data_IF_798120741432
#
_entry.id   IF_798120741432
#
_cell.length_a   1.000
_cell.length_b   1.000
_cell.length_c   1.000
_cell.angle_alpha   90.00
_cell.angle_beta   90.00
_cell.angle_gamma   90.00
#
_symmetry.space_group_name_H-M   'P 1'
#
loop_
_entity.id
_entity.type
_entity.pdbx_description
1 polymer ?
#
# COMPACT_ATOMS: atom_id res chain seq x y z
N UNK A 1 -1.72 -1.79 -23.44
CA UNK A 1 -1.12 -2.68 -22.28
C UNK A 1 -2.13 -3.67 -21.30
N UNK A 2 -1.49 -4.56 -21.16
CA UNK A 2 -2.38 -5.57 -20.10
C UNK A 2 -1.50 -5.96 -18.87
N UNK A 3 -2.19 -6.28 -18.42
CA UNK A 3 -1.57 -6.52 -16.59
C UNK A 3 -2.42 -8.01 -16.81
N UNK A 4 -0.96 -9.40 -16.48
CA UNK A 4 -2.04 -11.17 -16.71
C UNK A 4 -1.01 -11.18 -15.33
N UNK A 5 -0.66 -10.42 -13.99
CA UNK A 5 0.14 -11.18 -12.97
C UNK A 5 1.83 -11.02 -13.45
N UNK A 6 2.49 -11.52 -12.42
CA UNK A 6 3.82 -11.69 -12.26
C UNK A 6 3.97 -13.05 -11.63
N UNK A 7 5.25 -13.38 -11.42
CA UNK A 7 5.83 -14.41 -10.21
C UNK A 7 6.31 -14.35 -8.70
N UNK A 8 6.30 -13.15 -8.83
CA UNK A 8 6.54 -12.32 -7.78
C UNK A 8 5.65 -12.06 -6.81
N UNK A 9 4.38 -11.86 -7.36
CA UNK A 9 2.60 -11.49 -6.79
C UNK A 9 1.64 -12.22 -7.26
N UNK A 10 0.71 -12.56 -6.06
CA UNK A 10 -0.60 -13.32 -6.48
C UNK A 10 -1.50 -12.50 -6.49
N UNK A 11 -1.46 -11.83 -8.13
CA UNK A 11 -2.86 -11.77 -8.62
C UNK A 11 -4.22 -12.37 -8.58
N UNK A 12 -5.54 -12.10 -8.26
CA UNK A 12 -6.09 -12.59 -8.05
C UNK A 12 -7.09 -12.37 -9.40
N UNK A 13 -7.56 -13.23 -10.06
CA UNK A 13 -8.19 -13.12 -11.55
C UNK A 13 -9.03 -12.29 -11.39
N UNK A 14 -10.12 -11.52 -10.64
CA UNK A 14 -10.85 -10.26 -10.20
C UNK A 14 -9.66 -9.08 -9.94
N UNK A 15 -8.86 -8.78 -9.63
CA UNK A 15 -7.77 -8.01 -9.43
C UNK A 15 -7.15 -7.82 -10.88
N UNK A 16 -6.80 -8.64 -11.20
CA UNK A 16 -6.22 -8.78 -12.76
C UNK A 16 -7.36 -8.02 -13.43
N UNK A 17 -8.21 -8.29 -13.90
CA UNK A 17 -9.43 -7.84 -14.51
C UNK A 17 -9.79 -5.92 -14.16
N UNK A 18 -9.74 -5.80 -12.99
CA UNK A 18 -9.68 -4.40 -12.06
C UNK A 18 -8.74 -3.39 -12.92
N UNK A 19 -7.42 -3.80 -12.75
CA UNK A 19 -6.29 -3.27 -12.97
C UNK A 19 -6.70 -3.00 -14.54
N UNK A 20 -6.91 -4.38 -15.50
CA UNK A 20 -6.58 -4.19 -16.86
C UNK A 20 -8.12 -3.16 -17.39
N UNK A 21 -9.46 -3.45 -16.46
CA UNK A 21 -10.18 -2.84 -16.71
C UNK A 21 -9.92 -0.86 -16.40
N UNK A 22 -9.10 -0.53 -14.90
CA UNK A 22 -8.92 0.96 -14.97
C UNK A 22 -7.66 1.14 -16.28
N UNK A 23 -7.06 0.68 -16.59
CA UNK A 23 -5.97 0.98 -17.63
C UNK A 23 -7.47 1.37 -18.88
N UNK A 24 -7.93 0.01 -19.66
CA UNK A 24 -9.10 0.58 -20.48
C UNK A 24 -9.80 1.75 -20.45
N UNK A 25 -10.68 2.04 -19.18
CA UNK A 25 -11.40 3.04 -19.29
C UNK A 25 -10.61 4.67 -19.10
N UNK A 26 -9.18 4.38 -19.13
CA UNK A 26 -8.33 5.65 -18.69
C UNK A 26 -8.74 6.32 -16.91
N UNK A 27 -8.96 5.59 -16.14
CA UNK A 27 -9.56 5.97 -15.29
C UNK A 27 -8.71 5.57 -13.76
N UNK A 28 -8.49 6.42 -13.15
CA UNK A 28 -7.56 6.32 -11.70
C UNK A 28 -8.10 4.46 -10.77
N UNK A 29 -7.20 3.88 -10.71
CA UNK A 29 -7.57 2.44 -10.07
C UNK A 29 -7.68 2.30 -8.04
N UNK A 30 -8.92 3.00 -7.97
CA UNK A 30 -8.95 2.60 -6.05
C UNK A 30 -8.70 1.48 -5.59
N UNK A 31 -7.87 0.88 -4.92
CA UNK A 31 -7.44 0.15 -4.17
C UNK A 31 -8.21 -0.31 -2.97
N UNK A 32 -8.70 -0.48 -2.14
CA UNK A 32 -9.39 -0.38 -0.33
C UNK A 32 -8.60 -2.11 -0.33
N UNK A 33 -8.39 -1.91 0.83
CA UNK A 33 -8.33 -3.34 1.73
C UNK A 33 -7.76 -3.15 3.11
N UNK A 34 -7.60 -4.13 4.00
CA UNK A 34 -6.90 -4.45 5.05
C UNK A 34 -5.36 -4.26 5.07
N UNK A 35 -4.49 -3.78 5.76
CA UNK A 35 -3.48 -2.91 6.04
C UNK A 35 -2.77 -4.35 6.09
N UNK A 36 -1.12 -4.79 5.17
CA UNK A 36 -0.75 -6.00 4.54
C UNK A 36 -1.22 -7.03 3.61
N UNK A 37 -2.09 -6.39 2.53
CA UNK A 37 -2.67 -7.26 2.18
C UNK A 37 -2.08 -7.06 0.64
N UNK A 38 -1.17 -6.13 0.22
CA UNK A 38 -0.67 -6.08 -0.99
C UNK A 38 -0.81 -5.18 -1.69
N UNK A 39 -1.49 -4.29 -1.20
CA UNK A 39 -1.58 -2.65 -2.32
C UNK A 39 -0.79 -2.27 -3.03
N UNK A 40 0.63 -1.51 -2.08
CA UNK A 40 1.48 -1.07 -2.29
C UNK A 40 2.33 -1.70 -3.56
N UNK A 41 2.57 -2.87 -3.25
CA UNK A 41 3.12 -3.90 -4.31
C UNK A 41 2.56 -4.39 -5.52
N UNK A 42 0.95 -3.81 -5.63
CA UNK A 42 0.55 -3.72 -6.66
C UNK A 42 1.05 -3.34 -7.99
N UNK A 43 1.08 -1.85 -7.72
CA UNK A 43 1.28 -0.88 -8.22
C UNK A 43 3.12 -0.91 -8.74
N UNK A 44 4.21 -1.92 -8.14
CA UNK A 44 5.34 -2.00 -8.02
C UNK A 44 5.40 -3.20 -9.32
N UNK A 45 4.07 -3.76 -9.11
CA UNK A 45 4.28 -5.12 -10.07
C UNK A 45 3.77 -5.14 -11.25
N UNK A 46 2.35 -4.29 -11.11
CA UNK A 46 2.35 -3.58 -12.44
C UNK A 46 2.82 -2.92 -13.40
N UNK A 47 3.99 -2.01 -12.87
CA UNK A 47 4.92 -1.32 -13.77
C UNK A 47 5.88 -1.74 -14.25
N UNK A 48 6.13 -3.41 -13.34
CA UNK A 48 7.28 -4.08 -13.83
C UNK A 48 6.92 -5.18 -14.89
N UNK A 49 5.69 -5.49 -14.60
CA UNK A 49 5.00 -6.22 -15.52
C UNK A 49 4.64 -5.55 -17.05
N UNK A 50 4.72 -4.34 -17.52
CA UNK A 50 4.44 -3.64 -18.21
C UNK A 50 5.80 -2.75 -18.84
N UNK A 51 6.83 -3.17 -18.33
CA UNK A 51 8.47 -2.76 -18.12
C UNK A 51 8.03 -0.78 -18.66
N UNK A 52 7.78 -0.31 -17.32
CA UNK A 52 7.18 1.36 -17.86
C UNK A 52 7.46 1.74 -16.05
N UNK A 53 8.39 2.82 -15.93
CA UNK A 53 8.54 3.79 -14.40
C UNK A 53 7.51 3.87 -13.59
N UNK A 54 7.32 3.50 -12.59
CA UNK A 54 7.05 3.39 -11.74
C UNK A 54 7.33 4.79 -10.34
N UNK A 55 6.22 5.98 -10.79
CA UNK A 55 6.61 7.06 -9.88
C UNK A 55 5.40 6.89 -8.62
N UNK A 56 5.84 7.41 -7.24
CA UNK A 56 5.61 7.12 -5.85
C UNK A 56 5.23 8.15 -5.41
N UNK A 57 4.14 8.00 -4.37
CA UNK A 57 3.78 9.25 -4.19
C UNK A 57 2.93 9.09 -2.53
N UNK A 58 3.94 9.03 -1.41
CA UNK A 58 3.14 8.43 -0.36
C UNK A 58 2.65 9.52 0.67
N UNK A 59 1.34 8.90 1.00
CA UNK A 59 0.62 10.24 1.70
C UNK A 59 0.52 10.55 3.27
N UNK A 60 0.88 11.27 3.58
CA UNK A 60 0.45 11.61 5.17
C UNK A 60 -0.12 12.42 5.97
N UNK A 61 -0.36 12.37 7.12
CA UNK A 61 -1.81 13.65 7.62
C UNK A 61 -1.15 15.20 7.16
N UNK A 62 -0.07 15.30 6.82
CA UNK A 62 0.21 16.80 6.54
C UNK A 62 0.20 17.32 5.32
N UNK A 63 -0.03 16.02 4.19
CA UNK A 63 0.56 16.04 2.88
C UNK A 63 -1.18 17.01 2.30
N UNK A 64 -0.46 17.59 1.30
CA UNK A 64 -1.59 18.53 0.76
C UNK A 64 -1.71 17.99 -0.75
N UNK A 65 -2.62 18.44 -1.62
CA UNK A 65 -3.01 18.09 -3.15
C UNK A 65 -1.71 18.46 -3.59
N UNK A 66 -1.49 20.23 -3.59
CA UNK A 66 -0.52 20.82 -4.49
C UNK A 66 0.52 20.60 -4.09
N UNK A 67 1.19 19.69 -3.45
CA UNK A 67 2.67 19.18 -3.37
C UNK A 67 2.55 18.03 -4.20
N UNK A 68 1.70 17.50 -4.76
CA UNK A 68 1.70 16.26 -6.22
C UNK A 68 1.90 16.84 -7.35
N UNK A 69 1.59 17.95 -7.37
CA UNK A 69 1.74 19.00 -8.55
C UNK A 69 3.08 19.84 -8.44
N UNK A 70 3.08 20.58 -7.52
CA UNK A 70 4.65 21.34 -7.38
C UNK A 70 4.74 22.30 -6.45
N UNK A 71 5.60 23.14 -5.83
CA UNK A 71 5.73 23.27 -4.69
C UNK A 71 6.91 24.72 -4.89
N UNK A 72 6.31 25.99 -4.87
CA UNK A 72 7.26 27.23 -5.16
C UNK A 72 7.85 27.33 -3.78
N UNK A 73 9.20 27.43 -3.89
CA UNK A 73 10.44 27.94 -2.79
C UNK A 73 10.57 29.36 -3.18
N UNK A 74 9.43 30.12 -2.40
CA UNK A 74 9.55 31.60 -1.94
C UNK A 74 10.57 31.89 -0.91
N UNK A 75 10.71 31.10 -0.17
CA UNK A 75 12.20 31.59 0.76
C UNK A 75 13.18 31.66 0.32
N UNK A 76 13.57 30.66 -1.05
CA UNK A 76 15.22 30.39 -1.07
C UNK A 76 15.21 31.48 -2.03
N UNK A 77 14.04 31.36 -2.71
CA UNK A 77 13.84 33.07 -3.81
C UNK A 77 13.91 34.17 -3.25
N UNK A 78 13.54 34.28 -2.20
CA UNK A 78 14.21 35.95 -1.44
C UNK A 78 15.50 36.09 -0.80
N UNK A 79 16.16 35.11 -0.25
CA UNK A 79 17.12 34.59 0.36
C UNK A 79 18.16 35.28 -1.01
N UNK A 80 18.19 34.25 -2.08
CA UNK A 80 18.66 34.42 -2.91
C UNK A 80 18.93 35.92 -3.31
N UNK A 81 17.59 36.56 -4.04
CA UNK A 81 17.52 38.17 -4.09
C UNK A 81 18.17 38.58 -3.51
N UNK A 82 18.39 38.49 -2.06
CA UNK A 82 19.04 39.34 -1.34
C UNK A 82 20.41 39.20 -1.35
N UNK A 83 21.08 38.31 -1.50
CA UNK A 83 22.42 38.33 -1.86
C UNK A 83 23.18 38.33 -3.44
N UNK A 84 22.03 38.90 -4.09
CA UNK A 84 22.07 39.24 -5.23
C UNK A 84 22.32 38.54 -6.50
N UNK A 85 21.95 36.90 -6.23
CA UNK A 85 22.23 35.67 -6.72
C UNK A 85 21.38 36.32 -8.40
N UNK A 86 21.76 35.83 -9.58
CA UNK A 86 21.21 35.72 -10.92
C UNK A 86 20.32 35.03 -11.05
N UNK A 87 20.65 33.60 -10.07
CA UNK A 87 19.46 32.73 -10.37
C UNK A 87 17.72 33.02 -10.37
N UNK A 88 17.72 34.45 -9.30
CA UNK A 88 16.35 34.90 -9.33
C UNK A 88 15.81 35.22 -10.36
N UNK A 89 16.39 35.79 -11.58
CA UNK A 89 16.08 36.32 -12.85
C UNK A 89 15.07 34.89 -13.34
N UNK A 90 14.93 34.12 -13.16
CA UNK A 90 14.34 33.16 -13.65
C UNK A 90 13.40 32.14 -12.39
N UNK A 91 12.39 32.08 -12.24
CA UNK A 91 11.31 31.61 -11.56
C UNK A 91 11.02 30.28 -11.38
N UNK A 92 11.57 29.63 -12.47
CA UNK A 92 11.79 28.01 -12.72
C UNK A 92 12.84 27.19 -11.95
N UNK A 93 13.51 28.59 -11.46
CA UNK A 93 14.56 27.60 -10.70
C UNK A 93 14.06 27.35 -8.82
N UNK A 94 13.24 28.30 -8.56
CA UNK A 94 12.26 27.93 -7.41
C UNK A 94 10.91 27.00 -7.17
N UNK A 95 10.59 26.25 -8.62
CA UNK A 95 9.56 25.31 -8.76
C UNK A 95 10.30 23.29 -8.59
N UNK A 96 9.84 23.29 -7.17
CA UNK A 96 9.83 22.19 -7.38
C UNK A 96 8.65 21.08 -7.79
N UNK A 97 8.89 20.20 -8.60
CA UNK A 97 8.40 19.43 -9.41
C UNK A 97 7.87 18.43 -8.71
N UNK A 98 6.37 18.24 -8.53
CA UNK A 98 5.80 16.81 -7.76
C UNK A 98 5.63 15.98 -8.60
N UNK A 99 4.87 14.61 -8.07
CA UNK A 99 4.92 13.29 -8.91
C UNK A 99 4.24 13.64 -10.06
N UNK A 100 3.05 14.28 -9.90
CA UNK A 100 2.09 14.35 -10.61
C UNK A 100 2.90 15.08 -12.06
N UNK A 101 3.13 16.15 -12.02
CA UNK A 101 4.08 16.81 -12.81
C UNK A 101 5.18 15.80 -13.31
N UNK A 102 6.12 15.66 -12.96
CA UNK A 102 7.27 14.60 -13.29
C UNK A 102 6.56 13.06 -13.99
N UNK A 103 5.21 12.96 -13.87
CA UNK A 103 4.65 12.06 -14.82
C UNK A 103 4.32 12.56 -15.69
N UNK A 104 3.59 13.83 -15.71
CA UNK A 104 3.21 14.74 -16.95
C UNK A 104 3.62 14.71 -17.97
N UNK A 105 5.31 15.22 -17.38
CA UNK A 105 6.33 15.53 -18.54
C UNK A 105 6.83 14.57 -19.16
N UNK A 106 7.02 13.29 -18.78
CA UNK A 106 8.03 12.00 -19.33
C UNK A 106 7.16 12.04 -20.76
N UNK A 107 6.43 12.25 -21.21
CA UNK A 107 6.21 11.82 -22.44
C UNK A 107 5.92 10.47 -23.12
N UNK A 108 6.05 9.69 -22.12
CA UNK A 108 5.94 8.04 -22.07
C UNK A 108 4.88 7.71 -21.08
N UNK A 109 4.41 6.51 -21.72
CA UNK A 109 3.83 5.51 -20.17
C UNK A 109 4.46 5.84 -18.49
N UNK A 110 3.71 5.90 -17.95
CA UNK A 110 3.98 5.51 -16.47
C UNK A 110 2.85 4.84 -15.05
N UNK A 111 3.70 4.44 -14.31
CA UNK A 111 2.40 4.30 -13.01
C UNK A 111 2.43 5.11 -12.16
N UNK A 112 1.74 5.91 -11.79
CA UNK A 112 1.45 6.83 -10.59
C UNK A 112 0.77 5.90 -9.19
N UNK A 113 1.67 5.65 -8.06
CA UNK A 113 0.98 5.24 -7.00
C UNK A 113 0.62 6.52 -6.15
N UNK A 114 -0.06 6.75 -5.74
CA UNK A 114 -0.65 7.63 -4.72
C UNK A 114 -1.35 6.62 -3.06
N UNK A 115 -0.37 6.89 -2.66
CA UNK A 115 -0.38 5.62 -1.52
C UNK A 115 -0.84 6.12 -0.13
N UNK A 116 -1.39 4.78 0.61
CA UNK A 116 -2.40 5.47 1.65
C UNK A 116 -3.79 6.85 1.74
N UNK A 117 -4.05 7.16 0.48
CA UNK A 117 -4.95 8.66 0.25
C UNK A 117 -5.28 8.82 1.21
N UNK A 118 -6.07 7.85 2.23
CA UNK A 118 -6.74 8.18 3.86
C UNK A 118 -6.32 8.41 4.73
N UNK A 119 -4.87 8.23 4.67
CA UNK A 119 -4.01 9.80 5.86
C UNK A 119 -4.30 10.79 5.82
N UNK A 120 -4.61 11.42 4.43
CA UNK A 120 -4.25 13.04 4.13
C UNK A 120 -6.28 13.53 4.98
N UNK A 121 -6.19 14.63 4.73
CA UNK A 121 -7.29 15.47 5.35
C UNK A 121 -8.58 15.42 4.15
N UNK A 122 -9.63 15.02 5.08
CA UNK A 122 -10.75 14.66 3.81
C UNK A 122 -11.08 15.59 2.32
N UNK A 123 -10.30 16.62 2.23
CA UNK A 123 -10.76 17.79 1.29
C UNK A 123 -9.70 16.70 0.02
N UNK A 124 -8.79 16.59 0.59
CA UNK A 124 -7.21 16.10 -0.27
C UNK A 124 -7.89 14.98 -1.14
N UNK A 125 -8.48 14.42 -1.29
CA UNK A 125 -8.73 13.60 -3.00
C UNK A 125 -9.46 14.40 -3.95
N UNK A 126 -10.60 15.22 -3.31
CA UNK A 126 -10.82 16.65 -4.16
C UNK A 126 -10.74 17.75 -4.83
N UNK A 127 -9.32 17.68 -3.88
CA UNK A 127 -8.58 18.70 -4.33
C UNK A 127 -7.69 18.53 -5.98
N UNK A 128 -7.61 16.88 -5.99
CA UNK A 128 -6.90 16.22 -6.89
C UNK A 128 -7.87 16.24 -8.03
N UNK A 129 -8.83 16.06 -8.12
CA UNK A 129 -10.16 16.08 -8.69
C UNK A 129 -9.83 16.34 -10.71
N UNK A 130 -9.69 17.35 -10.44
CA UNK A 130 -9.54 17.70 -11.67
C UNK A 130 -8.08 17.55 -12.53
N UNK A 131 -7.45 17.23 -12.22
CA UNK A 131 -5.99 17.45 -12.33
C UNK A 131 -5.88 15.45 -12.88
N UNK A 132 -6.35 14.93 -12.20
CA UNK A 132 -6.71 12.96 -12.19
C UNK A 132 -7.85 12.68 -13.65
N UNK A 133 -8.50 14.07 -13.20
CA UNK A 133 -9.79 13.82 -14.57
C UNK A 133 -9.08 14.24 -16.13
N UNK A 134 -8.46 15.65 -15.71
CA UNK A 134 -7.93 16.23 -17.20
C UNK A 134 -6.73 15.84 -17.54
N UNK A 135 -5.64 15.36 -16.54
CA UNK A 135 -4.07 15.15 -16.65
C UNK A 135 -3.54 16.61 -17.19
N UNK A 136 -3.56 17.42 -16.27
CA UNK A 136 -3.58 18.74 -16.67
C UNK A 136 -3.41 19.73 -15.42
N UNK A 137 -2.61 20.89 -15.05
CA UNK A 137 -2.48 21.81 -14.36
C UNK A 137 -2.10 22.76 -14.36
N UNK A 138 -1.96 24.34 -13.39
CA UNK A 138 -1.91 25.32 -14.22
C UNK A 138 -0.99 25.13 -12.57
N UNK A 139 0.42 26.35 -13.57
CA UNK A 139 1.75 26.36 -12.77
C UNK A 139 1.67 28.15 -12.84
N UNK A 140 0.82 29.11 -11.56
CA UNK A 140 0.91 30.33 -11.18
C UNK A 140 2.05 31.02 -11.45
N UNK A 141 3.22 30.69 -11.20
CA UNK A 141 4.17 31.34 -10.85
C UNK A 141 4.99 31.54 -12.15
N UNK A 142 4.65 30.56 -13.46
CA UNK A 142 5.79 30.81 -14.56
C UNK A 142 4.22 31.43 -15.73
N UNK A 143 2.87 30.59 -15.30
CA UNK A 143 1.58 30.36 -16.60
C UNK A 143 1.97 29.82 -17.12
N UNK A 144 2.39 28.30 -16.74
CA UNK A 144 1.97 27.53 -18.07
C UNK A 144 1.11 26.55 -17.76
N UNK A 145 0.93 25.95 -18.12
CA UNK A 145 0.05 24.55 -18.07
C UNK A 145 0.35 23.66 -18.64
N UNK A 146 0.69 22.51 -17.28
CA UNK A 146 1.06 20.78 -17.86
C UNK A 146 0.54 19.77 -17.90
N UNK A 147 0.28 19.81 -19.21
CA UNK A 147 -0.31 18.60 -19.45
C UNK A 147 0.19 17.58 -19.77
N UNK A 148 -0.03 16.24 -19.33
CA UNK A 148 0.61 14.96 -20.00
C UNK A 148 -0.02 14.50 -21.43
N UNK A 149 1.08 14.62 -21.99
CA UNK A 149 0.89 14.19 -23.61
C UNK A 149 0.49 12.43 -23.51
N UNK A 150 0.61 11.68 -22.64
CA UNK A 150 0.37 10.59 -22.60
C UNK A 150 0.14 9.84 -20.93
N UNK A 151 -1.40 9.39 -21.07
CA UNK A 151 -1.83 8.91 -20.02
C UNK A 151 -1.21 8.37 -18.90
N UNK A 152 -0.80 8.54 -17.43
CA UNK A 152 -0.39 7.52 -17.15
C UNK A 152 -1.40 6.64 -16.26
N UNK A 153 -1.25 5.59 -15.57
CA UNK A 153 -1.86 4.70 -14.84
C UNK A 153 -1.65 5.06 -13.76
N UNK A 154 -3.03 5.45 -13.24
CA UNK A 154 -2.82 6.19 -11.50
C UNK A 154 -3.54 5.05 -10.99
N UNK A 155 -2.83 4.79 -9.71
CA UNK A 155 -3.09 3.86 -8.60
C UNK A 155 -3.31 4.12 -7.33
N UNK A 156 -4.33 4.55 -6.73
CA UNK A 156 -4.84 4.98 -5.28
C UNK A 156 -4.92 3.85 -4.38
N UNK A 157 -4.07 3.82 -3.11
CA UNK A 157 -4.41 2.84 -2.71
C UNK A 157 -4.94 3.40 -0.86
N UNK A 158 -5.95 2.33 -0.40
CA UNK A 158 -6.12 2.90 1.37
C UNK A 158 -6.65 1.90 2.12
N UNK A 159 -6.33 1.96 3.11
CA UNK A 159 -6.60 1.05 3.96
C UNK A 159 -7.85 1.29 4.89
N UNK A 160 -8.83 2.02 4.89
CA UNK A 160 -10.12 2.07 4.29
C UNK A 160 -9.87 3.23 6.73
N UNK A 161 -8.92 3.50 6.37
CA UNK A 161 -9.18 4.08 7.87
C UNK A 161 -9.99 5.31 7.78
N UNK A 162 -10.61 6.50 7.00
CA UNK A 162 -11.40 7.24 6.71
C UNK A 162 -11.79 7.21 5.64
N UNK A 163 -13.54 7.58 5.54
CA UNK A 163 -14.58 7.33 3.80
C UNK A 163 -13.25 8.72 3.21
N UNK A 164 -13.92 7.88 2.12
CA UNK A 164 -13.73 9.13 0.82
C UNK A 164 -15.04 9.78 0.54
N UNK A 165 -14.85 10.86 -0.15
CA UNK A 165 -15.81 11.55 -0.79
C UNK A 165 -16.41 10.85 -2.25
N UNK A 166 -17.82 10.58 -2.19
CA UNK A 166 -18.68 10.41 -3.44
C UNK A 166 -18.02 10.73 -4.29
N UNK A 167 -17.78 12.10 -4.74
CA UNK A 167 -17.39 12.91 -5.96
C UNK A 167 -15.80 11.82 -6.16
N UNK A 168 -14.98 11.68 -5.69
CA UNK A 168 -13.62 11.10 -5.68
C UNK A 168 -13.86 9.21 -6.20
N UNK A 169 -15.18 8.75 -5.05
CA UNK A 169 -15.08 7.91 -5.62
C UNK A 169 -15.56 7.35 -7.00
N UNK A 170 -16.36 7.69 -7.62
CA UNK A 170 -17.27 7.99 -8.97
C UNK A 170 -16.13 8.20 -9.88
N UNK A 171 -15.02 9.08 -9.66
CA UNK A 171 -13.84 9.12 -10.91
C UNK A 171 -13.39 7.92 -10.73
N UNK A 172 -13.12 6.90 -9.93
CA UNK A 172 -11.81 6.06 -9.73
C UNK A 172 -12.73 4.72 -10.32
N UNK A 173 -12.25 3.28 -10.86
CA UNK A 173 -12.52 2.16 -10.66
C UNK A 173 -12.06 1.74 -9.77
N UNK A 174 -13.04 1.00 -8.86
CA UNK A 174 -12.82 0.14 -7.33
C UNK A 174 -12.84 -1.03 -7.37
N UNK A 175 -12.20 -1.48 -6.69
CA UNK A 175 -11.65 -2.70 -6.42
C UNK A 175 -11.35 -2.93 -5.00
N UNK A 176 -12.01 -3.92 -4.01
CA UNK A 176 -11.32 -4.20 -3.03
C UNK A 176 -11.10 -5.69 -2.63
N UNK A 177 -9.60 -5.87 -2.19
CA UNK A 177 -8.55 -6.42 -2.08
C UNK A 177 -9.00 -7.16 -0.97
N UNK A 178 -9.92 -8.24 -0.70
CA UNK A 178 -10.33 -9.24 0.47
C UNK A 178 -9.37 -9.95 0.76
N UNK A 179 -9.23 -10.22 2.62
CA UNK A 179 -7.96 -11.03 3.18
C UNK A 179 -8.33 -12.59 2.39
N UNK A 180 -6.97 -12.71 2.13
CA UNK A 180 -6.42 -14.31 1.51
C UNK A 180 -7.49 -14.99 2.65
N UNK A 181 -7.75 -15.92 1.75
CA UNK A 181 -8.28 -17.44 2.47
C UNK A 181 -7.03 -18.07 2.59
N UNK A 182 -7.23 -19.53 3.22
CA UNK A 182 -6.15 -20.27 3.32
C UNK A 182 -5.17 -20.92 2.08
N UNK A 183 -6.07 -20.80 0.78
CA UNK A 183 -5.17 -21.80 -0.25
C UNK A 183 -4.59 -20.29 -0.87
N UNK A 184 -5.06 -19.11 -1.14
CA UNK A 184 -4.37 -18.36 -1.49
C UNK A 184 -3.38 -17.54 -0.63
N UNK A 185 -3.71 -17.39 0.60
CA UNK A 185 -2.30 -17.20 1.71
C UNK A 185 -1.17 -18.05 1.12
N UNK A 186 -1.52 -19.63 1.29
CA UNK A 186 -0.61 -20.40 1.33
C UNK A 186 -0.05 -20.09 -0.60
N UNK A 187 -0.19 -19.62 -1.30
CA UNK A 187 0.38 -19.50 -2.59
C UNK A 187 1.31 -17.88 -2.60
N UNK A 188 0.83 -16.85 -1.56
CA UNK A 188 2.09 -15.84 -1.38
C UNK A 188 2.55 -16.47 -0.23
N UNK A 189 2.26 -17.21 0.02
CA UNK A 189 3.76 -17.85 0.89
C UNK A 189 4.60 -18.67 0.44
N UNK A 190 4.27 -19.33 -0.70
CA UNK A 190 4.84 -20.10 -1.59
C UNK A 190 6.28 -18.88 -2.27
N UNK A 191 5.21 -18.20 -3.12
CA UNK A 191 6.26 -17.25 -3.54
C UNK A 191 7.39 -16.64 -2.68
N UNK A 192 7.31 -16.42 -1.31
CA UNK A 192 8.34 -15.43 -0.44
C UNK A 192 9.21 -16.62 0.06
N UNK A 193 8.86 -17.71 0.06
CA UNK A 193 9.37 -19.15 0.55
C UNK A 193 9.19 -20.56 -0.22
N UNK A 194 9.92 -20.67 -1.83
CA UNK A 194 9.80 -21.77 -2.65
C UNK A 194 10.47 -22.85 -1.71
N UNK A 195 11.19 -22.83 -0.97
CA UNK A 195 11.74 -23.79 -0.42
C UNK A 195 10.86 -24.31 1.22
N UNK A 196 10.00 -23.88 1.63
CA UNK A 196 9.44 -23.79 2.72
C UNK A 196 9.01 -25.16 3.27
N UNK A 197 9.52 -25.80 4.51
CA UNK A 197 9.31 -26.95 4.79
C UNK A 197 7.36 -26.50 5.25
N UNK A 198 6.96 -28.08 4.66
CA UNK A 198 5.48 -28.10 4.57
C UNK A 198 4.88 -28.24 5.26
N UNK A 199 5.46 -28.73 6.75
CA UNK A 199 4.70 -28.86 8.15
C UNK A 199 4.96 -27.93 9.10
N UNK A 200 5.88 -26.99 8.12
CA UNK A 200 6.02 -25.79 9.31
C UNK A 200 5.10 -24.59 8.92
N UNK A 201 4.85 -24.80 7.33
CA UNK A 201 4.41 -23.82 6.55
C UNK A 201 2.53 -24.29 7.36
N UNK A 202 2.12 -25.46 6.98
CA UNK A 202 0.90 -25.58 7.70
C UNK A 202 0.67 -25.24 9.34
N UNK A 203 1.41 -25.64 10.17
CA UNK A 203 1.41 -25.22 11.54
C UNK A 203 1.54 -23.87 11.90
N UNK A 204 2.00 -23.38 11.29
CA UNK A 204 2.11 -22.11 11.35
C UNK A 204 0.93 -21.14 10.59
N UNK A 205 0.51 -21.43 9.58
CA UNK A 205 -0.84 -21.18 9.04
C UNK A 205 -1.94 -21.22 9.78
N UNK A 206 -2.18 -22.67 10.61
CA UNK A 206 -3.12 -22.95 11.44
C UNK A 206 -2.79 -21.75 12.81
N UNK A 207 -1.89 -21.37 13.45
CA UNK A 207 -2.10 -20.75 14.27
C UNK A 207 -1.98 -19.47 13.70
N UNK A 208 -2.16 -18.65 12.51
CA UNK A 208 -2.15 -17.63 12.21
C UNK A 208 -3.58 -17.49 12.09
N UNK A 209 -4.30 -18.38 11.63
CA UNK A 209 -5.93 -17.90 10.96
C UNK A 209 -6.57 -18.43 12.41
N UNK A 210 -6.25 -19.08 13.60
CA UNK A 210 -6.48 -19.32 14.50
C UNK A 210 -6.83 -17.76 15.72
N UNK A 211 -5.32 -16.76 15.11
CA UNK A 211 -5.45 -15.84 16.09
C UNK A 211 -6.43 -14.84 15.24
N UNK A 212 -6.44 -14.51 14.27
CA UNK A 212 -7.08 -14.10 13.76
C UNK A 212 -8.76 -14.06 13.67
N UNK A 213 -8.83 -15.01 14.24
CA UNK A 213 -10.54 -15.83 14.85
C UNK A 213 -10.66 -15.46 16.35
N UNK A 214 -9.45 -14.59 16.96
CA UNK A 214 -10.17 -14.91 18.06
C UNK A 214 -11.03 -13.75 18.53
N UNK A 215 -11.74 -13.35 18.94
CA UNK A 215 -13.07 -12.41 19.26
C UNK A 215 -12.37 -11.35 20.33
N UNK A 216 -12.73 -10.78 19.90
CA UNK A 216 -12.11 -9.37 20.75
C UNK A 216 -10.91 -8.62 20.04
N UNK A 217 -10.10 -9.67 19.20
CA UNK A 217 -8.97 -8.94 19.05
C UNK A 217 -8.62 -7.67 17.81
N UNK A 218 -8.22 -6.54 18.81
CA UNK A 218 -8.33 -5.02 18.14
C UNK A 218 -7.55 -5.12 17.10
N UNK A 219 -6.42 -5.86 16.69
CA UNK A 219 -5.59 -5.60 15.00
C UNK A 219 -5.13 -7.14 15.09
N UNK A 220 -6.50 -7.53 14.26
CA UNK A 220 -6.06 -9.24 13.38
C UNK A 220 -4.71 -8.95 12.70
N UNK A 221 -3.36 -10.06 12.60
CA UNK A 221 -2.76 -9.98 12.03
C UNK A 221 -2.78 -10.45 10.59
N UNK A 222 -1.90 -9.69 9.81
CA UNK A 222 -1.99 -9.20 8.64
C UNK A 222 -1.00 -10.42 8.06
N UNK A 223 -0.82 -10.47 5.97
CA UNK A 223 -0.18 -11.07 5.40
C UNK A 223 1.13 -10.61 5.59
N UNK A 224 1.64 -9.65 6.16
CA UNK A 224 3.20 -8.56 6.27
C UNK A 224 3.69 -9.42 7.47
N UNK A 225 2.96 -9.79 8.68
CA UNK A 225 3.05 -10.60 10.06
C UNK A 225 3.04 -11.65 9.89
N UNK A 226 2.58 -12.46 9.15
CA UNK A 226 2.33 -13.72 9.01
C UNK A 226 4.18 -14.12 8.17
N UNK A 227 4.37 -13.01 6.70
CA UNK A 227 5.68 -13.90 6.59
C UNK A 227 6.50 -12.91 7.03
N UNK A 228 6.68 -11.90 8.16
CA UNK A 228 8.02 -11.87 9.08
C UNK A 228 7.94 -12.86 10.25
N UNK A 229 7.09 -13.58 10.66
CA UNK A 229 6.71 -14.88 11.50
C UNK A 229 7.44 -15.44 10.83
N UNK A 230 7.66 -15.91 9.88
CA UNK A 230 7.51 -17.06 9.07
C UNK A 230 8.91 -17.07 8.74
N UNK A 231 9.75 -15.92 8.29
CA UNK A 231 10.89 -15.66 7.97
C UNK A 231 12.08 -15.93 10.01
N UNK A 232 11.35 -15.40 10.95
CA UNK A 232 11.96 -15.96 11.78
C UNK A 232 11.97 -16.97 12.04
N UNK A 233 10.59 -17.73 11.94
CA UNK A 233 10.87 -19.41 12.87
C UNK A 233 11.61 -20.08 11.50
N UNK A 234 12.17 -19.45 10.71
CA UNK A 234 12.84 -20.59 9.74
C UNK A 234 14.18 -19.80 10.40
N UNK A 235 14.33 -18.60 10.41
CA UNK A 235 16.24 -18.02 11.19
C UNK A 235 16.54 -18.40 12.16
N UNK A 236 15.86 -18.81 13.47
CA UNK A 236 15.58 -19.26 14.58
C UNK A 236 15.72 -20.73 14.39
N UNK A 237 15.53 -21.51 13.40
CA UNK A 237 15.25 -23.16 12.91
C UNK A 237 14.31 -23.74 14.07
N UNK A 238 12.85 -22.94 14.42
CA UNK A 238 12.13 -23.62 15.16
C UNK A 238 11.56 -24.74 14.44
N UNK A 239 11.38 -25.99 15.26
CA UNK A 239 10.92 -27.06 14.74
C UNK A 239 9.12 -26.82 14.66
N UNK A 240 8.70 -27.14 13.49
CA UNK A 240 7.33 -27.28 13.55
C UNK A 240 6.21 -27.85 14.79
N UNK A 241 7.20 -28.74 15.54
CA UNK A 241 6.58 -29.33 17.02
C UNK A 241 6.39 -28.22 17.63
N UNK A 242 6.96 -27.14 17.96
CA UNK A 242 7.09 -26.26 18.91
C UNK A 242 5.49 -25.80 18.41
N UNK A 243 4.93 -24.90 17.28
CA UNK A 243 3.35 -24.68 17.06
C UNK A 243 2.69 -25.75 17.46
N UNK A 244 2.91 -26.93 17.19
CA UNK A 244 1.95 -28.14 17.36
C UNK A 244 1.69 -28.11 18.91
N UNK A 245 2.14 -27.01 19.65
CA UNK A 245 1.45 -27.58 20.98
C UNK A 245 -0.33 -28.63 21.10
N UNK A 246 -0.14 -29.68 22.07
CA UNK A 246 -1.40 -30.62 22.08
C UNK A 246 -2.19 -29.87 23.11
N UNK A 247 -1.95 -28.44 23.79
CA UNK A 247 -2.46 -27.52 24.53
C UNK A 247 -2.13 -25.88 24.00
N UNK A 248 -3.25 -26.02 22.48
CA UNK A 248 -2.55 -24.70 21.79
C UNK A 248 -3.16 -23.59 22.41
N UNK A 249 -3.97 -24.03 23.29
CA UNK A 249 -4.56 -23.30 24.21
C UNK A 249 -3.57 -22.52 25.36
N UNK A 250 -2.85 -22.92 25.48
CA UNK A 250 -1.53 -23.07 26.99
C UNK A 250 -0.45 -22.38 26.53
N UNK A 251 0.16 -22.24 25.10
CA UNK A 251 1.52 -21.98 24.32
C UNK A 251 1.09 -20.79 23.58
N UNK A 252 2.11 -19.22 24.52
CA UNK A 252 2.59 -18.50 23.09
C UNK A 252 3.07 -19.01 22.40
N UNK A 253 2.50 -18.85 21.17
CA UNK A 253 3.48 -18.96 19.64
C UNK A 253 4.97 -18.59 19.63
N UNK A 254 5.89 -19.10 19.43
CA UNK A 254 7.30 -18.64 19.69
C UNK A 254 7.03 -17.24 18.30
N UNK A 255 7.35 -16.38 19.10
CA UNK A 255 7.82 -15.06 18.67
C UNK A 255 6.56 -14.36 18.37
N UNK A 256 5.55 -14.66 19.31
CA UNK A 256 4.08 -13.73 19.08
C UNK A 256 4.77 -12.34 19.04
N UNK A 257 4.97 -11.45 19.46
CA UNK A 257 5.72 -10.45 19.24
C UNK A 257 5.57 -10.05 17.67
N UNK A 258 5.90 -11.03 16.43
CA UNK A 258 5.37 -10.98 15.54
C UNK A 258 4.44 -10.71 14.67
N UNK A 259 3.51 -12.02 15.41
CA UNK A 259 2.16 -11.40 14.88
C UNK A 259 1.06 -10.79 15.73
N UNK A 260 1.66 -10.41 17.12
CA UNK A 260 0.15 -9.72 17.49
C UNK A 260 0.81 -8.40 17.73
N UNK A 261 0.74 -7.19 17.21
CA UNK A 261 0.89 -5.81 17.39
C UNK A 261 0.35 -4.65 18.59
N UNK A 262 0.05 -5.42 19.31
CA UNK A 262 -1.30 -4.90 20.25
C UNK A 262 -0.97 -5.57 21.80
N UNK A 263 -0.83 -4.45 22.62
CA UNK A 263 -0.82 -4.82 23.77
C UNK A 263 -1.68 -5.56 24.46
N UNK A 264 -2.98 -4.83 24.24
CA UNK A 264 -4.44 -5.36 24.90
C UNK A 264 -4.50 -6.98 24.02
N UNK A 265 -4.17 -7.00 23.03
CA UNK A 265 -4.24 -8.34 22.06
C UNK A 265 -3.36 -9.20 22.58
N UNK A 266 -2.31 -9.03 22.99
CA UNK A 266 -1.30 -10.11 23.70
C UNK A 266 -1.94 -10.39 25.56
N UNK A 267 -2.43 -9.48 25.71
CA UNK A 267 -3.16 -9.67 27.19
C UNK A 267 -4.60 -10.69 27.05
N UNK A 268 -5.34 -10.60 25.96
CA UNK A 268 -6.28 -11.14 25.32
C UNK A 268 -5.96 -12.63 25.14
N UNK A 269 -4.90 -12.95 24.40
CA UNK A 269 -4.29 -14.01 24.11
C UNK A 269 -3.74 -15.00 25.30
N UNK A 270 -3.05 -14.26 26.20
CA UNK A 270 -2.04 -14.74 27.65
C UNK A 270 -3.57 -15.06 28.43
N UNK A 271 -4.47 -14.39 28.40
CA UNK A 271 -6.01 -14.42 29.56
C UNK A 271 -6.67 -15.92 29.02
N UNK A 272 -7.16 -15.81 27.09
CA UNK A 272 -7.63 -16.96 27.11
C UNK A 272 -6.61 -18.59 27.44
N UNK A 273 -5.38 -18.18 27.23
CA UNK A 273 -4.96 -19.41 27.51
C UNK A 273 -4.76 -19.72 28.94
N UNK A 274 -4.82 -19.07 29.76
CA UNK A 274 -5.19 -19.08 31.43
C UNK A 274 -6.14 -19.60 31.45
N UNK A 275 -7.35 -18.83 31.07
CA UNK A 275 -9.14 -19.80 31.33
C UNK A 275 -9.06 -21.14 30.84
N UNK A 276 -8.32 -21.73 29.81
CA UNK A 276 -7.99 -22.97 29.04
C UNK A 276 -7.17 -23.96 29.79
N UNK A 277 -6.66 -23.37 30.83
CA UNK A 277 -5.65 -24.15 31.67
C UNK A 277 -6.62 -24.24 32.86
N UNK A 278 -7.64 -23.65 33.47
CA UNK A 278 -8.38 -23.71 34.49
C UNK A 278 -9.73 -24.18 34.74
N UNK A 279 -10.10 -24.70 33.29
CA UNK A 279 -11.27 -25.13 33.16
C UNK A 279 -11.27 -26.96 32.91
N UNK A 280 -9.96 -27.22 33.01
CA UNK A 280 -10.09 -28.88 33.37
C UNK A 280 -9.75 -29.31 34.96
#
# INVERSE_FOLDING_TARGET
>A
MRFEGTDSYVATPDLMLAVNAAITLQRPLLIKGEPGTGKTMLAEEVAGALGIPLLQWHIKSTTKAQQGLYEYDAVSRLRDSQLGDEKVKDISNYIVKGVLWQAFEQGRPSVILIDEVDKADIEFPNDLLRELDRMEFHVYETRQTIRADVRPIVIITSNNEKELPDAFLRRCFFHYIKFPDKETMRRIVDVHFPRLKQDLLREAMEVFFELREVPGMKKKPSTSELIDCLKLLVAEDIPPEALRSKDRKTVVPPLAGALLKNEQDVHLFERLVFMARHNR
#
